data_IF_369907385658
#
_entry.id   IF_369907385658
#
_cell.length_a   1.000
_cell.length_b   1.000
_cell.length_c   1.000
_cell.angle_alpha   90.00
_cell.angle_beta   90.00
_cell.angle_gamma   90.00
#
_symmetry.space_group_name_H-M   'P 1'
#
loop_
_entity.id
_entity.type
_entity.pdbx_description
1 polymer ?
#
# COMPACT_ATOMS: atom_id res chain seq x y z
N UNK A 1 65.88 -56.59 -10.28
CA UNK A 1 64.66 -57.02 -9.27
C UNK A 1 64.38 -55.63 -8.51
N UNK A 2 63.62 -56.26 -7.76
CA UNK A 2 62.08 -56.04 -8.93
C UNK A 2 61.52 -55.52 -8.36
N UNK A 3 59.86 -54.94 -9.59
CA UNK A 3 58.78 -54.51 -9.25
C UNK A 3 57.51 -54.69 -8.59
N UNK A 4 56.75 -53.78 -8.17
CA UNK A 4 55.11 -54.14 -8.39
C UNK A 4 54.64 -54.49 -7.15
N UNK A 5 54.13 -52.96 -6.27
CA UNK A 5 52.64 -53.45 -5.66
C UNK A 5 52.58 -53.53 -4.24
N UNK A 6 51.83 -52.56 -3.87
CA UNK A 6 50.16 -52.96 -3.61
C UNK A 6 49.15 -51.88 -3.83
N UNK A 7 48.07 -52.66 -4.32
CA UNK A 7 46.88 -52.91 -3.72
C UNK A 7 45.88 -52.24 -3.84
N UNK A 8 44.42 -52.07 -4.10
CA UNK A 8 43.15 -51.63 -3.82
C UNK A 8 43.13 -52.03 -2.73
N UNK A 9 42.13 -51.02 -1.82
CA UNK A 9 41.19 -51.23 -0.50
C UNK A 9 40.24 -49.96 -1.33
N UNK A 10 39.17 -50.32 -1.39
CA UNK A 10 38.20 -49.15 -2.19
C UNK A 10 37.81 -48.27 -0.90
N UNK A 11 37.27 -47.27 -1.58
CA UNK A 11 36.82 -45.87 -0.52
C UNK A 11 35.70 -46.13 0.05
N UNK A 12 35.32 -45.78 1.24
CA UNK A 12 33.98 -45.65 1.62
C UNK A 12 34.14 -44.52 2.72
N UNK A 13 34.27 -42.85 3.02
CA UNK A 13 34.48 -42.19 3.72
C UNK A 13 33.48 -40.67 2.72
N UNK A 14 32.37 -40.61 2.84
CA UNK A 14 31.65 -39.11 2.35
C UNK A 14 32.02 -38.23 2.53
N UNK A 15 32.84 -37.47 1.58
CA UNK A 15 32.81 -35.71 2.32
C UNK A 15 31.80 -35.14 1.14
N UNK A 16 31.32 -34.12 2.01
CA UNK A 16 30.48 -33.30 1.15
C UNK A 16 31.21 -32.13 0.81
N UNK A 17 31.12 -31.91 -0.88
CA UNK A 17 31.45 -30.99 -1.43
C UNK A 17 30.70 -29.42 -0.77
N UNK A 18 31.72 -28.71 -1.40
CA UNK A 18 31.43 -27.03 -1.58
C UNK A 18 30.87 -26.64 -0.40
N UNK A 19 31.84 -25.50 0.12
CA UNK A 19 32.93 -24.53 -0.01
C UNK A 19 32.38 -23.23 0.62
N UNK A 20 33.34 -22.46 1.39
CA UNK A 20 33.06 -21.26 1.89
C UNK A 20 34.03 -20.15 1.78
N UNK A 21 33.76 -19.61 0.97
CA UNK A 21 34.47 -18.30 0.51
C UNK A 21 33.27 -17.25 0.30
N UNK A 22 34.17 -15.84 1.40
CA UNK A 22 33.93 -14.62 0.95
C UNK A 22 32.69 -14.26 1.01
N UNK A 23 32.68 -13.02 2.59
CA UNK A 23 31.54 -12.30 2.63
C UNK A 23 31.31 -10.81 1.95
N UNK A 24 30.44 -10.35 1.91
CA UNK A 24 30.64 -9.29 1.99
C UNK A 24 29.19 -8.66 2.62
N UNK A 25 29.00 -7.76 4.20
CA UNK A 25 28.19 -7.15 4.75
C UNK A 25 28.02 -6.47 4.19
N UNK A 26 26.53 -6.04 3.71
CA UNK A 26 25.39 -5.25 3.10
C UNK A 26 24.16 -4.98 3.76
N UNK A 27 24.09 -4.31 4.20
CA UNK A 27 22.77 -3.48 4.35
C UNK A 27 21.50 -4.19 4.60
N UNK A 28 20.58 -3.48 6.04
CA UNK A 28 19.59 -3.95 6.00
C UNK A 28 18.60 -3.98 5.87
N UNK A 29 18.03 -4.82 4.48
CA UNK A 29 16.52 -4.95 3.63
C UNK A 29 15.91 -5.42 4.71
N UNK A 30 15.22 -4.82 5.60
CA UNK A 30 14.23 -5.35 5.97
C UNK A 30 13.24 -4.95 5.10
N UNK A 31 12.56 -5.91 4.21
CA UNK A 31 11.86 -6.57 3.06
C UNK A 31 10.45 -5.72 4.28
N UNK A 32 9.97 -4.42 4.26
CA UNK A 32 8.92 -4.22 4.77
C UNK A 32 7.91 -4.59 3.72
N UNK A 33 7.02 -5.47 4.96
CA UNK A 33 6.12 -6.32 4.49
C UNK A 33 5.44 -6.21 2.84
N UNK A 34 5.91 -6.46 1.75
CA UNK A 34 5.28 -6.30 0.89
C UNK A 34 3.89 -5.76 0.31
N UNK A 35 3.28 -4.95 1.08
CA UNK A 35 1.71 -5.21 1.11
C UNK A 35 1.18 -4.55 -0.07
N UNK A 36 1.61 -4.86 -1.40
CA UNK A 36 0.91 -4.15 -2.77
C UNK A 36 -0.08 -5.39 -2.74
N UNK A 37 -1.11 -4.85 -2.02
CA UNK A 37 -2.57 -5.45 -2.17
C UNK A 37 -3.92 -5.18 -2.90
N UNK A 38 -3.76 -6.10 -4.27
CA UNK A 38 -4.65 -5.81 -5.58
C UNK A 38 -6.19 -6.38 -4.28
N UNK A 39 -6.83 -5.38 -4.47
CA UNK A 39 -8.56 -5.12 -4.61
C UNK A 39 -8.72 -5.59 -2.94
N UNK A 40 -9.70 -5.25 -2.38
CA UNK A 40 -9.98 -5.02 -1.02
C UNK A 40 -10.76 -6.42 -0.73
N UNK A 41 -10.12 -6.88 -0.17
CA UNK A 41 -10.74 -7.09 1.58
C UNK A 41 -9.29 -6.98 2.95
N UNK A 42 -10.12 -6.40 4.26
CA UNK A 42 -9.23 -6.05 5.42
C UNK A 42 -8.15 -4.90 5.25
N UNK A 43 -7.69 -4.70 4.10
CA UNK A 43 -6.63 -3.75 3.78
C UNK A 43 -6.94 -2.24 3.43
N UNK A 44 -7.98 -1.94 3.64
CA UNK A 44 -8.43 -0.23 3.13
C UNK A 44 -7.89 -0.13 1.78
N UNK A 45 -7.71 1.54 1.39
CA UNK A 45 -7.18 1.91 0.28
C UNK A 45 -6.25 2.17 0.50
N UNK A 46 -5.09 1.62 -0.65
CA UNK A 46 -3.69 1.88 -0.81
C UNK A 46 -3.14 2.94 -2.12
N UNK A 47 -4.11 2.78 -2.87
CA UNK A 47 -4.33 3.49 -4.24
C UNK A 47 -2.61 3.18 -5.44
N UNK A 48 -2.03 1.97 -4.85
CA UNK A 48 -1.24 1.60 -5.06
C UNK A 48 -1.03 1.20 -6.86
N UNK A 49 -2.53 0.68 -7.56
CA UNK A 49 -2.83 0.42 -8.52
C UNK A 49 -4.18 1.42 -9.36
N UNK A 50 -3.84 2.76 -8.77
CA UNK A 50 -4.86 3.58 -9.52
C UNK A 50 -5.74 4.09 -8.26
N UNK A 51 -7.03 4.52 -9.41
CA UNK A 51 -7.87 5.43 -7.70
C UNK A 51 -8.94 4.27 -6.69
N UNK A 52 -8.29 3.31 -7.22
CA UNK A 52 -9.63 2.03 -6.74
C UNK A 52 -10.47 2.82 -6.08
N UNK A 53 -11.07 3.03 -7.29
CA UNK A 53 -12.93 3.46 -7.59
C UNK A 53 -12.79 5.25 -6.98
N UNK A 54 -12.37 5.63 -5.97
CA UNK A 54 -12.46 6.91 -5.84
C UNK A 54 -12.97 8.27 -7.08
N UNK A 55 -13.83 8.49 -7.05
CA UNK A 55 -14.00 9.72 -7.64
C UNK A 55 -13.99 11.23 -7.04
N UNK A 56 -14.14 12.33 -8.15
CA UNK A 56 -14.40 13.66 -7.60
C UNK A 56 -15.74 14.43 -7.86
N UNK A 57 -16.57 14.69 -7.57
CA UNK A 57 -17.61 15.95 -7.54
C UNK A 57 -17.84 17.21 -6.95
N UNK A 58 -18.22 18.49 -7.69
CA UNK A 58 -18.33 19.46 -7.25
C UNK A 58 -17.44 20.16 -7.64
N UNK A 59 -17.04 21.63 -7.25
CA UNK A 59 -16.05 22.54 -7.46
C UNK A 59 -15.55 23.29 -5.81
N UNK A 60 -14.20 22.79 -5.88
CA UNK A 60 -13.12 23.49 -6.79
C UNK A 60 -12.15 22.32 -7.13
N UNK A 61 -12.73 21.02 -6.94
CA UNK A 61 -11.61 19.70 -6.57
C UNK A 61 -11.66 19.32 -8.48
N UNK A 62 -10.30 18.46 -8.71
CA UNK A 62 -10.47 18.37 -10.02
C UNK A 62 -10.32 16.63 -9.78
N UNK A 63 -10.46 16.23 -10.18
CA UNK A 63 -10.98 14.60 -10.85
C UNK A 63 -9.35 13.95 -10.02
N UNK A 64 -9.85 13.09 -8.83
CA UNK A 64 -8.41 12.30 -8.41
C UNK A 64 -7.22 11.19 -9.64
N UNK A 65 -6.49 11.52 -8.89
CA UNK A 65 -5.37 10.45 -9.07
C UNK A 65 -4.31 9.86 -8.16
N UNK A 66 -3.88 8.61 -9.09
CA UNK A 66 -2.91 8.29 -7.95
C UNK A 66 -1.72 8.82 -7.94
N UNK A 67 -0.77 8.68 -7.26
CA UNK A 67 0.44 9.82 -7.34
C UNK A 67 1.53 9.38 -6.42
N UNK A 68 2.22 9.81 -6.61
CA UNK A 68 4.18 9.23 -6.13
C UNK A 68 4.22 10.00 -4.88
N UNK A 69 3.68 11.29 -4.97
CA UNK A 69 4.39 12.73 -4.33
C UNK A 69 4.23 12.36 -2.56
N UNK A 70 3.10 11.71 -2.44
CA UNK A 70 3.00 12.06 -0.89
C UNK A 70 2.33 10.54 -0.54
N UNK A 71 3.47 9.45 -0.22
CA UNK A 71 2.12 8.29 0.13
C UNK A 71 2.81 8.30 1.73
N UNK A 72 1.68 7.42 2.50
CA UNK A 72 1.81 7.13 3.63
C UNK A 72 2.55 5.73 3.74
N UNK A 73 2.10 4.70 3.44
CA UNK A 73 2.66 3.54 3.11
C UNK A 73 2.86 3.12 1.72
N UNK A 74 3.40 2.35 1.43
CA UNK A 74 4.08 2.09 -0.03
C UNK A 74 4.27 3.06 -0.98
N UNK A 75 3.82 3.50 -2.03
CA UNK A 75 4.75 4.02 -2.74
C UNK A 75 4.01 4.78 -4.05
N UNK A 76 2.42 4.72 -3.04
CA UNK A 76 1.53 5.75 -4.09
C UNK A 76 0.49 6.68 -2.70
N UNK A 77 -0.56 7.85 -3.11
CA UNK A 77 -1.42 7.67 -2.75
C UNK A 77 -2.41 8.46 -3.77
N UNK A 78 -3.54 8.55 -2.84
CA UNK A 78 -4.81 9.55 -4.15
C UNK A 78 -4.51 11.03 -3.85
N UNK A 79 -4.35 11.97 -5.04
CA UNK A 79 -4.42 13.05 -4.91
C UNK A 79 -5.33 13.91 -5.20
N UNK A 80 -5.84 14.66 -4.70
CA UNK A 80 -6.93 15.56 -5.20
C UNK A 80 -6.50 17.02 -5.42
N UNK A 81 -6.31 17.01 -7.26
CA UNK A 81 -5.78 18.83 -7.36
C UNK A 81 -7.81 19.18 -7.37
N UNK A 82 -6.92 20.91 -6.49
CA UNK A 82 -7.88 22.03 -6.67
C UNK A 82 -7.46 22.60 -8.21
N UNK A 83 -8.84 23.32 -8.43
CA UNK A 83 -8.88 24.40 -9.43
C UNK A 83 -8.54 25.67 -9.16
N UNK A 84 -8.33 26.04 -7.53
CA UNK A 84 -7.98 27.40 -7.36
C UNK A 84 -9.23 28.51 -7.00
N UNK A 85 -10.60 27.91 -7.37
CA UNK A 85 -12.03 28.41 -7.21
C UNK A 85 -12.84 28.28 -5.48
N UNK A 86 -13.30 29.19 -5.15
CA UNK A 86 -14.41 29.08 -4.04
C UNK A 86 -14.88 27.69 -4.11
N UNK A 87 -15.43 26.80 -3.18
CA UNK A 87 -16.90 26.17 -3.58
C UNK A 87 -16.57 24.64 -2.72
N UNK A 88 -17.31 23.66 -2.99
CA UNK A 88 -17.52 22.37 -1.97
C UNK A 88 -17.04 21.15 -3.07
N UNK A 89 -16.24 20.46 -3.21
CA UNK A 89 -16.27 19.03 -2.94
C UNK A 89 -15.95 17.86 -2.27
N UNK A 90 -16.29 16.77 -2.94
CA UNK A 90 -16.87 16.11 -2.99
C UNK A 90 -15.84 14.37 -3.29
N UNK A 91 -14.69 13.95 -2.53
CA UNK A 91 -14.38 12.79 -3.46
C UNK A 91 -14.93 11.97 -2.27
N UNK A 92 -15.25 10.79 -3.05
CA UNK A 92 -16.23 9.34 -2.83
C UNK A 92 -15.27 8.29 -3.02
N UNK A 93 -15.31 7.12 -2.94
CA UNK A 93 -15.75 5.74 -3.27
C UNK A 93 -17.20 5.41 -3.06
N UNK A 94 -17.74 4.82 -4.30
CA UNK A 94 -19.20 3.97 -3.95
C UNK A 94 -18.74 2.42 -3.16
N UNK A 95 -20.08 1.72 -2.68
CA UNK A 95 -19.98 0.72 -2.61
C UNK A 95 -18.48 0.13 -1.45
N UNK A 96 -18.12 1.04 -0.60
CA UNK A 96 -16.84 0.88 -0.06
C UNK A 96 -17.20 -0.69 0.96
N UNK A 97 -16.75 -1.44 1.43
CA UNK A 97 -16.62 -2.52 2.43
C UNK A 97 -16.41 -2.76 3.60
N UNK A 98 -17.31 -1.37 4.38
CA UNK A 98 -16.77 -0.99 5.67
C UNK A 98 -18.45 -1.88 6.54
N UNK A 99 -18.30 -2.68 7.16
CA UNK A 99 -19.38 -3.29 8.13
C UNK A 99 -20.22 -1.86 8.84
N UNK A 100 -21.10 -2.10 9.46
CA UNK A 100 -21.63 -1.42 9.87
C UNK A 100 -21.10 -1.15 11.46
N UNK A 101 -20.99 0.03 11.75
CA UNK A 101 -20.11 0.19 13.22
C UNK A 101 -19.02 0.00 13.32
N UNK A 102 -18.58 -0.06 12.08
CA UNK A 102 -17.09 0.08 12.24
C UNK A 102 -16.52 1.30 11.79
N UNK A 103 -15.06 1.28 12.53
CA UNK A 103 -14.07 2.06 12.40
C UNK A 103 -13.29 2.41 11.40
N UNK A 104 -13.39 3.41 10.86
CA UNK A 104 -12.61 4.41 9.06
C UNK A 104 -11.67 4.86 10.01
N UNK A 105 -10.20 4.52 9.81
CA UNK A 105 -9.40 5.52 10.02
C UNK A 105 -8.71 6.09 8.56
N UNK A 106 -8.25 7.18 8.27
CA UNK A 106 -7.86 7.60 7.24
C UNK A 106 -6.82 8.99 7.42
N UNK A 107 -5.59 9.32 6.60
CA UNK A 107 -5.09 10.18 6.86
C UNK A 107 -4.85 11.39 5.68
N UNK A 108 -5.33 12.44 6.31
CA UNK A 108 -4.77 13.52 4.89
C UNK A 108 -3.71 13.93 4.58
N UNK A 109 -3.20 14.56 3.99
CA UNK A 109 -2.18 15.72 3.64
C UNK A 109 -2.27 16.72 3.07
N UNK A 110 -2.18 18.17 3.73
CA UNK A 110 -2.87 19.44 3.19
C UNK A 110 -1.54 19.78 3.01
N UNK A 111 -1.00 20.51 1.44
CA UNK A 111 0.09 21.24 1.44
C UNK A 111 -0.30 22.79 2.03
N UNK A 112 0.98 23.01 2.47
CA UNK A 112 1.25 24.66 3.37
C UNK A 112 0.54 25.35 2.56
N UNK A 113 -0.16 26.51 2.85
CA UNK A 113 -0.33 27.59 2.23
C UNK A 113 -1.83 27.37 1.25
N UNK A 114 -2.32 26.10 1.49
CA UNK A 114 -3.64 25.73 1.01
C UNK A 114 -4.56 26.61 0.94
N UNK A 115 -5.66 26.87 0.34
CA UNK A 115 -6.77 27.73 0.75
C UNK A 115 -8.03 26.78 1.15
N UNK A 116 -7.69 25.59 1.86
CA UNK A 116 -8.62 24.49 2.35
C UNK A 116 -9.46 25.05 3.56
N UNK A 117 -10.40 25.02 4.00
CA UNK A 117 -10.80 25.59 5.50
C UNK A 117 -11.38 24.67 6.13
N UNK A 118 -12.06 24.28 5.78
CA UNK A 118 -12.76 22.83 6.22
C UNK A 118 -12.17 21.66 5.84
N UNK A 119 -12.35 20.54 6.33
CA UNK A 119 -12.48 19.06 5.97
C UNK A 119 -13.73 18.22 6.67
N UNK A 120 -14.35 17.96 6.13
CA UNK A 120 -16.02 16.91 6.43
C UNK A 120 -15.73 15.58 6.13
N UNK A 121 -15.50 14.67 6.72
CA UNK A 121 -15.56 13.09 6.72
C UNK A 121 -16.68 12.86 7.26
N UNK A 122 -17.46 11.71 5.96
CA UNK A 122 -18.77 11.22 6.31
C UNK A 122 -18.88 10.05 5.35
N UNK A 123 -19.44 8.76 6.22
CA UNK A 123 -19.84 7.74 5.48
C UNK A 123 -21.65 7.83 5.54
N UNK A 124 -22.13 7.55 3.73
CA UNK A 124 -22.88 7.34 3.64
C UNK A 124 -23.86 5.91 3.43
N UNK A 125 -24.46 5.59 5.10
CA UNK A 125 -25.20 4.03 4.60
C UNK A 125 -25.85 3.70 3.52
N UNK A 126 -25.51 2.44 2.69
CA UNK A 126 -26.92 1.98 1.53
C UNK A 126 -28.24 1.71 2.33
N UNK A 127 -29.04 1.54 0.90
CA UNK A 127 -30.41 1.30 1.33
C UNK A 127 -30.45 0.42 2.70
N UNK A 128 -30.23 -0.61 3.12
CA UNK A 128 -29.98 -1.34 4.96
C UNK A 128 -30.17 -0.21 5.61
N UNK A 129 -28.88 0.54 5.50
CA UNK A 129 -28.88 1.37 6.67
C UNK A 129 -29.62 3.03 6.28
N UNK A 130 -30.63 2.80 5.83
CA UNK A 130 -31.67 3.80 5.04
C UNK A 130 -30.93 5.16 4.92
N UNK A 131 -29.97 5.07 4.36
CA UNK A 131 -28.83 6.37 3.31
C UNK A 131 -28.63 7.36 4.82
N UNK A 132 -28.64 7.10 5.32
CA UNK A 132 -27.79 7.56 6.66
C UNK A 132 -26.67 8.11 6.54
N UNK A 133 -26.20 9.20 6.31
CA UNK A 133 -25.23 9.90 6.51
C UNK A 133 -24.59 10.23 8.08
N UNK A 134 -23.25 9.32 8.48
CA UNK A 134 -22.37 9.20 9.42
C UNK A 134 -21.27 9.66 9.51
N UNK A 135 -20.93 9.99 10.89
CA UNK A 135 -19.41 10.50 11.10
C UNK A 135 -19.39 11.52 12.36
N UNK A 136 -18.50 11.69 12.99
CA UNK A 136 -18.48 11.98 14.38
C UNK A 136 -16.79 12.71 14.23
N UNK A 137 -17.05 14.55 14.24
CA UNK A 137 -15.89 15.10 13.68
C UNK A 137 -16.19 15.93 14.65
#
# INVERSE_FOLDING_TARGET
GPDGGPRDAGTDAGTRDGGADGGTRDGGSDAGTSDAGSGGTTRGYGFETGTEGWSSSGAPIKAATSSTARAQAGTRSLAVPFSGTAGTGVVSVRTAPVPRGATVTFRVWIPSGSGITALQPFALEGETGGWRYTGTW
#
